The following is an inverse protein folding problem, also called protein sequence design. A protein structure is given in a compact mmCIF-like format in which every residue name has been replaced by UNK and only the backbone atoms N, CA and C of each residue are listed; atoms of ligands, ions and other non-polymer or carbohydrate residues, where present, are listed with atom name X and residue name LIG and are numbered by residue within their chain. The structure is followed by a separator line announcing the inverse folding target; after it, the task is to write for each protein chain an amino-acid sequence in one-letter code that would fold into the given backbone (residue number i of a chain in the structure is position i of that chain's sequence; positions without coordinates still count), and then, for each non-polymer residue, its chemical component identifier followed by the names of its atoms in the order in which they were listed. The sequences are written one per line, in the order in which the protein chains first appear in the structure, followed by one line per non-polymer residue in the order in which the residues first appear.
data_IF_507697562342
#
_entry.id   IF_507697562342
#
_cell.length_a   1.000
_cell.length_b   1.000
_cell.length_c   1.000
_cell.angle_alpha   90.00
_cell.angle_beta   90.00
_cell.angle_gamma   90.00
#
_symmetry.space_group_name_H-M   'P 1'
#
loop_
_entity.id
_entity.type
_entity.pdbx_description
1 polymer ?
#
# COMPACT_ATOMS: atom_id res chain seq x y z
N UNK A 1 8.59 0.45 7.33
CA UNK A 1 8.67 -0.01 5.81
C UNK A 1 8.02 1.03 4.98
N UNK A 2 8.32 1.93 4.32
CA UNK A 2 7.77 2.73 3.54
C UNK A 2 8.01 2.24 2.03
N UNK A 3 7.48 1.31 1.36
CA UNK A 3 7.54 0.69 0.43
C UNK A 3 6.99 0.74 -0.81
N UNK A 4 5.77 1.97 -0.63
CA UNK A 4 4.82 2.35 -1.82
C UNK A 4 4.25 3.61 -1.22
N UNK A 5 5.36 4.57 -0.83
CA UNK A 5 4.60 6.45 0.03
C UNK A 5 3.33 6.81 -1.35
N UNK A 6 3.34 6.60 -2.81
CA UNK A 6 3.02 6.99 -3.99
C UNK A 6 1.44 6.43 -4.08
N UNK A 7 1.32 5.88 -3.10
CA UNK A 7 0.01 4.45 -3.54
C UNK A 7 -0.59 4.22 -1.22
N UNK A 8 0.37 4.53 -0.70
CA UNK A 8 -0.11 4.47 0.83
C UNK A 8 0.47 5.80 1.49
N UNK A 9 -0.68 6.11 2.18
CA UNK A 9 -0.24 7.21 3.43
C UNK A 9 -0.28 6.53 4.82
N UNK A 10 0.45 6.71 6.02
CA UNK A 10 -0.02 6.30 7.15
C UNK A 10 -0.59 7.72 7.65
N UNK A 11 -1.60 7.27 8.35
CA UNK A 11 -3.24 8.41 9.00
C UNK A 11 -2.27 8.41 10.11
N UNK A 12 -3.32 9.07 11.14
CA UNK A 12 -2.96 9.84 12.46
C UNK A 12 -2.73 8.37 13.64
N UNK A 13 -3.90 7.27 12.98
CA UNK A 13 -4.04 6.48 13.90
C UNK A 13 -2.93 5.01 13.53
N UNK A 14 -1.78 5.32 12.74
CA UNK A 14 -0.82 4.24 12.56
C UNK A 14 -1.33 3.70 11.28
N UNK A 15 -2.56 3.55 10.10
CA UNK A 15 -2.80 2.78 9.78
C UNK A 15 -1.88 3.18 8.25
N UNK A 16 -2.09 2.30 7.50
CA UNK A 16 -1.68 2.54 5.97
C UNK A 16 -3.27 2.58 4.97
N UNK A 17 -3.25 3.51 4.86
CA UNK A 17 -4.67 4.09 3.52
C UNK A 17 -4.47 4.25 2.30
N UNK A 18 -5.03 4.04 1.24
CA UNK A 18 -4.97 4.20 0.07
C UNK A 18 -5.31 5.11 -0.57
N UNK A 19 -4.06 5.93 -0.97
CA UNK A 19 -4.47 7.44 -1.35
C UNK A 19 -4.49 7.79 -2.73
N UNK A 20 -4.23 6.27 -3.90
CA UNK A 20 -4.15 6.53 -4.81
C UNK A 20 -4.92 5.29 -5.50
N UNK A 21 -6.01 5.35 -6.47
CA UNK A 21 -6.72 4.30 -6.60
C UNK A 21 -7.66 4.58 -8.01
N UNK A 22 -7.00 4.05 -9.36
CA UNK A 22 -6.35 2.75 -9.66
C UNK A 22 -5.19 2.70 -9.18
N UNK A 23 -4.13 2.00 -8.87
CA UNK A 23 -2.88 2.19 -8.74
C UNK A 23 -2.27 1.95 -9.81
N UNK A 24 -1.29 2.94 -10.23
CA UNK A 24 -0.35 3.20 -10.93
C UNK A 24 0.09 1.75 -11.58
N UNK A 25 0.18 1.54 -13.29
CA UNK A 25 1.40 0.05 -13.71
C UNK A 25 2.27 0.67 -12.86
N UNK A 26 3.21 1.60 -12.62
CA UNK A 26 4.92 1.80 -12.48
C UNK A 26 4.82 1.59 -11.24
N UNK A 27 3.71 1.59 -10.15
CA UNK A 27 3.84 1.43 -8.56
C UNK A 27 2.81 0.11 -8.36
N UNK A 28 2.50 -0.81 -9.09
CA UNK A 28 1.84 -2.21 -8.66
C UNK A 28 2.57 -3.19 -8.40
N UNK A 29 3.94 -3.22 -8.70
CA UNK A 29 4.63 -4.15 -8.21
C UNK A 29 5.32 -3.28 -6.71
N UNK A 30 5.46 -2.17 -6.42
CA UNK A 30 5.48 -1.72 -5.23
C UNK A 30 4.81 -2.09 -4.11
N UNK A 31 3.42 -1.87 -4.27
CA UNK A 31 2.13 -2.28 -3.56
C UNK A 31 1.88 -3.95 -3.44
N UNK A 32 2.21 -4.41 -4.31
CA UNK A 32 2.16 -5.89 -4.30
C UNK A 32 3.17 -6.01 -2.87
N UNK A 33 4.37 -5.65 -3.31
CA UNK A 33 5.47 -5.55 -1.73
C UNK A 33 5.47 -5.06 -0.67
N UNK A 34 4.44 -3.96 -0.52
CA UNK A 34 3.85 -3.39 0.48
C UNK A 34 3.19 -4.29 1.00
N UNK A 35 1.86 -5.14 0.59
CA UNK A 35 1.35 -6.15 0.86
C UNK A 35 1.74 -7.64 1.90
N UNK A 36 2.79 -7.90 0.71
CA UNK A 36 3.86 -8.67 1.22
C UNK A 36 4.40 -8.70 2.82
N UNK A 37 5.15 -7.20 2.62
CA UNK A 37 5.71 -6.67 3.97
C UNK A 37 4.92 -6.41 4.85
N UNK A 38 4.02 -6.10 4.94
CA UNK A 38 3.00 -5.77 6.40
C UNK A 38 2.48 -7.04 6.80
N UNK A 39 3.18 -7.02 8.25
CA UNK A 39 2.67 -7.69 9.51
C UNK A 39 1.50 -8.43 9.75
N UNK A 40 0.94 -7.50 9.59
CA UNK A 40 -0.57 -7.15 10.52
C UNK A 40 -1.82 -7.15 8.97
N UNK A 41 -1.44 -7.87 8.12
CA UNK A 41 -2.20 -8.31 6.86
C UNK A 41 -3.53 -7.35 6.95
N UNK A 42 -3.08 -5.76 6.73
CA UNK A 42 -3.73 -4.70 6.74
C UNK A 42 -4.05 -4.17 5.55
N UNK A 43 -3.24 -4.64 4.46
CA UNK A 43 -3.21 -4.19 2.77
C UNK A 43 -3.79 -6.01 2.31
N UNK A 44 -4.80 -5.75 1.26
CA UNK A 44 -5.43 -6.39 0.71
C UNK A 44 -4.97 -6.08 -1.65
N UNK A 45 -5.55 -6.83 -2.20
CA UNK A 45 -5.66 -6.68 -3.34
C UNK A 45 -6.96 -7.11 -3.95
N UNK A 46 -8.00 -6.56 -4.42
CA UNK A 46 -8.78 -7.15 -5.43
C UNK A 46 -8.67 -6.60 -6.52
N UNK A 47 -9.21 -7.35 -7.93
CA UNK A 47 -9.13 -6.90 -8.87
C UNK A 47 -10.05 -6.66 -9.51
#
# INVERSE_FOLDING_TARGET
MNIAPAVFELDDDEYAVVITDPVPVEQEALAEKAIEACPRAALSRRD
#
